data_IF_169656456826
#
_entry.id   IF_169656456826
#
_cell.length_a   1.000
_cell.length_b   1.000
_cell.length_c   1.000
_cell.angle_alpha   90.00
_cell.angle_beta   90.00
_cell.angle_gamma   90.00
#
_symmetry.space_group_name_H-M   'P 1'
#
loop_
_entity.id
_entity.type
_entity.pdbx_description
1 polymer ?
#
# COMPACT_ATOMS: atom_id res chain seq x y z
N UNK A 1 -7.85 8.44 4.66
CA UNK A 1 -7.30 7.04 3.80
C UNK A 1 -6.80 6.68 5.26
N UNK A 2 -6.02 5.62 5.29
CA UNK A 2 -5.40 5.26 6.48
C UNK A 2 -3.97 5.98 6.91
N UNK A 3 -3.04 6.41 6.41
CA UNK A 3 -2.05 6.84 6.60
C UNK A 3 -2.45 8.51 6.36
N UNK A 4 -3.35 9.14 6.19
CA UNK A 4 -3.93 10.42 6.33
C UNK A 4 -4.51 10.75 7.51
N UNK A 5 -5.11 9.98 8.07
CA UNK A 5 -6.03 9.84 9.60
C UNK A 5 -4.44 10.34 10.75
N UNK A 6 -4.38 11.50 11.34
CA UNK A 6 -3.76 11.20 12.49
C UNK A 6 -4.41 10.37 13.58
N UNK A 7 -5.34 10.10 13.99
CA UNK A 7 -5.71 9.13 14.87
C UNK A 7 -5.83 7.78 14.60
N UNK A 8 -5.70 7.56 13.37
CA UNK A 8 -5.34 5.92 12.63
C UNK A 8 -3.77 5.56 12.94
N UNK A 9 -2.78 6.50 12.13
CA UNK A 9 -1.30 6.99 12.26
C UNK A 9 -0.87 6.84 13.94
N UNK A 10 -1.72 7.24 14.69
CA UNK A 10 -1.06 7.05 16.17
C UNK A 10 -1.18 5.22 16.48
N UNK A 11 -2.51 4.63 16.12
CA UNK A 11 -2.32 3.04 16.60
C UNK A 11 -1.44 2.15 15.80
N UNK A 12 -0.87 2.69 14.77
CA UNK A 12 0.12 2.01 13.66
C UNK A 12 0.88 1.90 14.64
N UNK A 13 1.60 0.40 14.79
CA UNK A 13 3.28 0.19 15.43
C UNK A 13 3.78 0.52 14.21
N UNK A 14 3.38 -0.04 13.00
CA UNK A 14 4.60 -0.04 11.93
C UNK A 14 3.72 0.54 10.59
N UNK A 15 4.14 1.86 10.29
CA UNK A 15 3.71 2.43 8.76
C UNK A 15 4.98 2.11 7.66
N UNK A 16 3.38 1.22 6.81
CA UNK A 16 4.56 1.06 5.47
C UNK A 16 3.45 1.77 4.15
N UNK A 17 4.43 2.37 3.22
CA UNK A 17 3.88 2.68 2.17
C UNK A 17 4.78 1.90 0.60
N UNK A 18 4.14 1.71 -0.12
CA UNK A 18 4.47 0.83 -1.46
C UNK A 18 4.56 1.87 -2.02
N UNK A 19 5.41 1.76 -3.03
CA UNK A 19 5.45 2.90 -4.00
C UNK A 19 6.25 1.96 -5.22
N UNK A 20 5.63 2.56 -6.22
CA UNK A 20 5.81 2.11 -7.50
C UNK A 20 5.21 2.80 -8.38
N UNK A 21 6.10 2.59 -9.78
CA UNK A 21 6.09 3.37 -11.19
C UNK A 21 4.00 3.60 -11.14
N UNK A 22 3.46 4.84 -11.71
CA UNK A 22 2.03 4.63 -12.05
C UNK A 22 1.77 4.37 -13.46
N UNK A 23 2.35 3.83 -13.98
CA UNK A 23 2.32 2.75 -15.24
C UNK A 23 2.18 1.83 -15.53
N UNK A 24 3.42 1.35 -13.74
CA UNK A 24 3.58 -0.41 -13.79
C UNK A 24 1.87 -0.17 -12.90
N UNK A 25 1.57 0.85 -11.52
CA UNK A 25 0.30 0.28 -11.20
C UNK A 25 -1.49 -0.10 -12.55
N UNK A 26 -1.03 1.13 -13.54
CA UNK A 26 -2.52 1.34 -14.02
C UNK A 26 -2.43 0.23 -14.75
N UNK A 27 -1.20 -0.46 -15.53
CA UNK A 27 -1.29 -1.63 -16.31
C UNK A 27 -1.70 -2.61 -15.72
N UNK A 28 -1.03 -3.26 -14.50
CA UNK A 28 -1.87 -4.17 -13.15
C UNK A 28 -2.94 -3.82 -12.79
N UNK A 29 -3.34 -3.09 -13.03
CA UNK A 29 -5.28 -2.77 -12.26
C UNK A 29 -5.65 -2.84 -13.89
N UNK A 30 -5.73 -2.32 -14.70
CA UNK A 30 -5.99 -3.22 -16.18
C UNK A 30 -6.30 -4.30 -16.22
N UNK A 31 -5.70 -4.97 -15.74
CA UNK A 31 -5.03 -6.56 -16.31
C UNK A 31 -6.21 -7.24 -15.36
N UNK A 32 -6.12 -6.88 -14.06
CA UNK A 32 -6.98 -7.53 -12.81
C UNK A 32 -8.28 -6.89 -13.14
N UNK A 33 -8.67 -5.79 -13.49
CA UNK A 33 -10.60 -5.32 -13.57
C UNK A 33 -10.98 -5.94 -15.16
N UNK A 34 -10.12 -5.91 -15.49
CA UNK A 34 -10.49 -6.80 -16.79
C UNK A 34 -11.09 -8.78 -16.87
N UNK A 35 -9.38 -9.31 -16.02
CA UNK A 35 -9.67 -10.70 -15.85
C UNK A 35 -10.68 -11.05 -14.65
N UNK A 36 -10.90 -10.18 -13.64
CA UNK A 36 -11.66 -11.00 -12.79
C UNK A 36 -12.71 -9.84 -11.86
N UNK A 37 -13.29 -8.91 -12.79
CA UNK A 37 -14.36 -7.96 -12.56
C UNK A 37 -15.27 -7.35 -13.86
N UNK A 38 -14.64 -8.27 -14.71
CA UNK A 38 -15.19 -7.95 -16.57
C UNK A 38 -15.72 -6.59 -16.94
N UNK A 39 -14.77 -5.59 -16.23
CA UNK A 39 -14.89 -4.23 -17.23
C UNK A 39 -13.90 -4.01 -18.51
N UNK A 40 -14.35 -2.74 -19.01
CA UNK A 40 -14.12 -2.55 -20.13
C UNK A 40 -12.61 -2.06 -20.18
N UNK A 41 -11.76 -1.64 -20.86
CA UNK A 41 -10.74 -1.11 -21.12
C UNK A 41 -10.86 0.51 -20.86
N UNK A 42 -11.93 0.81 -21.64
CA UNK A 42 -12.64 2.18 -21.26
C UNK A 42 -12.95 2.98 -20.15
N UNK A 43 -13.85 2.02 -19.81
CA UNK A 43 -14.60 2.20 -18.15
C UNK A 43 -13.24 1.98 -17.20
N UNK A 44 -12.24 1.62 -17.35
CA UNK A 44 -10.92 1.61 -16.15
C UNK A 44 -10.23 2.84 -16.79
N UNK A 45 -9.99 2.71 -17.97
CA UNK A 45 -9.20 3.99 -18.47
C UNK A 45 -9.70 5.77 -17.51
N UNK A 46 -11.60 5.35 -18.14
CA UNK A 46 -11.90 6.83 -17.65
C UNK A 46 -11.53 7.09 -16.09
N UNK A 47 -11.80 6.19 -15.69
CA UNK A 47 -12.47 6.34 -14.14
C UNK A 47 -10.81 6.45 -13.13
N UNK A 48 -9.25 5.83 -14.21
CA UNK A 48 -8.46 5.80 -13.62
C UNK A 48 -7.66 7.52 -14.09
N UNK A 49 -7.88 8.31 -15.16
CA UNK A 49 -8.18 9.30 -15.58
C UNK A 49 -9.02 10.83 -14.79
N UNK A 50 -10.42 10.24 -14.41
CA UNK A 50 -11.07 10.94 -13.71
C UNK A 50 -11.16 11.49 -12.23
N UNK A 51 -10.73 9.92 -12.02
CA UNK A 51 -10.74 10.08 -10.29
C UNK A 51 -9.30 9.50 -9.89
N UNK A 52 -9.33 8.40 -9.87
CA UNK A 52 -7.78 7.80 -9.40
C UNK A 52 -6.52 8.58 -9.24
N UNK A 53 -6.43 9.33 -10.46
CA UNK A 53 -5.01 9.67 -10.77
C UNK A 53 -4.80 10.83 -10.15
N UNK A 54 -6.20 11.72 -9.92
CA UNK A 54 -5.84 13.27 -9.17
C UNK A 54 -5.89 13.13 -7.38
N UNK A 55 -6.69 11.88 -7.17
CA UNK A 55 -7.40 11.53 -6.15
C UNK A 55 -5.79 11.00 -5.23
N UNK A 56 -4.81 10.19 -5.84
CA UNK A 56 -4.03 9.84 -6.13
C UNK A 56 -2.97 11.05 -5.57
N UNK A 57 -2.74 11.87 -6.27
CA UNK A 57 -1.58 12.69 -6.00
C UNK A 57 -1.88 13.64 -4.82
N UNK A 58 -3.62 14.01 -4.98
CA UNK A 58 -3.98 15.45 -3.76
C UNK A 58 -3.81 14.44 -2.30
N UNK A 59 -4.47 12.80 -2.46
CA UNK A 59 -4.63 12.45 -1.07
C UNK A 59 -3.44 11.15 -1.00
N UNK A 60 -3.37 10.26 -1.44
CA UNK A 60 -2.49 9.31 -1.57
C UNK A 60 -0.96 9.69 -1.31
N UNK A 61 -0.08 10.30 -2.38
CA UNK A 61 1.27 10.43 -2.45
C UNK A 61 1.78 11.65 -1.73
N UNK A 62 0.94 12.53 -0.69
CA UNK A 62 1.52 13.01 0.37
C UNK A 62 1.55 11.97 1.31
N UNK A 63 0.69 11.46 1.54
CA UNK A 63 0.80 10.71 2.82
C UNK A 63 1.91 9.70 3.53
N UNK A 64 3.10 9.37 1.90
CA UNK A 64 4.06 8.84 2.27
C UNK A 64 5.24 9.06 3.07
N UNK A 65 4.90 10.56 3.24
CA UNK A 65 5.72 11.20 4.71
C UNK A 65 5.36 10.52 5.91
N UNK A 66 4.49 9.97 5.81
CA UNK A 66 4.26 9.42 7.35
C UNK A 66 4.86 8.22 7.14
N UNK A 67 5.65 6.92 6.73
CA UNK A 67 5.50 6.20 6.36
C UNK A 67 7.30 5.78 6.93
N UNK A 68 7.27 4.34 7.78
CA UNK A 68 8.70 4.42 8.74
C UNK A 68 9.26 3.68 7.26
N UNK A 69 8.53 3.21 6.71
CA UNK A 69 9.21 2.54 5.54
C UNK A 69 8.60 2.19 4.31
N UNK A 70 9.48 3.09 3.30
CA UNK A 70 9.04 2.56 2.42
C UNK A 70 9.59 1.23 0.66
N UNK A 71 8.65 0.86 0.18
CA UNK A 71 8.88 -0.39 -0.21
C UNK A 71 9.31 -0.72 -1.98
N UNK A 72 10.51 -0.56 -2.41
CA UNK A 72 9.92 -0.57 -3.89
C UNK A 72 9.05 -1.55 -4.24
N UNK A 73 8.33 -1.67 -5.49
CA UNK A 73 7.77 -2.83 -6.31
C UNK A 73 7.31 -3.47 -5.64
N UNK A 74 6.49 -3.68 -4.43
CA UNK A 74 5.76 -4.39 -3.76
C UNK A 74 5.53 -5.40 -3.26
N UNK A 75 4.77 -6.51 -3.51
CA UNK A 75 5.00 -7.95 -3.57
C UNK A 75 6.14 -8.85 -4.62
N UNK A 76 7.43 -8.39 -5.25
CA UNK A 76 8.05 -9.11 -5.72
C UNK A 76 9.19 -8.35 -4.94
N UNK A 77 9.38 -7.87 -3.91
CA UNK A 77 10.41 -7.98 -3.08
C UNK A 77 10.33 -8.42 -2.14
N UNK A 78 10.45 -9.91 -1.88
CA UNK A 78 10.90 -10.92 -1.07
C UNK A 78 11.89 -10.69 0.04
N UNK A 79 12.94 -9.86 -0.11
CA UNK A 79 13.45 -8.82 1.12
C UNK A 79 13.06 -8.30 1.97
N UNK A 80 12.20 -7.19 1.31
CA UNK A 80 11.02 -6.48 2.04
C UNK A 80 10.56 -7.09 3.09
N UNK A 81 9.88 -8.09 2.24
CA UNK A 81 9.16 -8.98 3.52
C UNK A 81 9.00 -9.58 4.20
N UNK A 82 10.22 -10.65 3.72
CA UNK A 82 11.32 -11.51 5.14
C UNK A 82 11.64 -10.27 5.91
N UNK A 83 12.06 -8.84 5.97
CA UNK A 83 11.86 -8.20 6.92
C UNK A 83 10.41 -8.07 7.85
N UNK A 84 9.66 -7.73 6.99
CA UNK A 84 8.42 -7.35 7.58
C UNK A 84 8.04 -8.06 8.49
N UNK A 85 8.71 -9.07 8.30
CA UNK A 85 8.03 -10.80 8.37
C UNK A 85 8.66 -11.31 9.88
N UNK A 86 9.80 -11.09 9.89
CA UNK A 86 10.97 -10.81 10.60
C UNK A 86 10.73 -9.75 11.92
N UNK A 87 9.92 -8.72 11.42
CA UNK A 87 9.79 -7.58 12.37
C UNK A 87 8.67 -8.05 13.10
N UNK A 88 7.42 -8.27 12.53
CA UNK A 88 6.21 -8.97 13.48
C UNK A 88 6.38 -9.85 14.21
N UNK A 89 7.31 -11.14 13.50
CA UNK A 89 7.46 -11.84 15.29
C UNK A 89 8.31 -11.35 15.88
N UNK A 90 9.43 -10.54 15.85
CA UNK A 90 10.04 -9.76 17.28
C UNK A 90 8.96 -9.53 18.04
N UNK A 91 7.61 -8.58 16.99
CA UNK A 91 6.69 -8.09 18.25
C UNK A 91 5.66 -8.82 18.69
N UNK A 92 5.51 -9.58 18.01
CA UNK A 92 4.26 -11.26 18.75
C UNK A 92 5.27 -11.69 19.74
N UNK A 93 6.48 -11.87 19.48
CA UNK A 93 7.84 -12.44 20.60
C UNK A 93 8.07 -12.08 22.10
N UNK A 94 7.99 -10.55 21.55
CA UNK A 94 8.25 -9.68 22.71
C UNK A 94 6.73 -9.54 23.48
N UNK A 95 5.72 -9.66 22.77
CA UNK A 95 4.59 -9.41 23.97
C UNK A 95 3.77 -11.29 24.53
N UNK A 96 4.87 -11.53 24.24
CA UNK A 96 4.72 -12.66 25.25
C UNK A 96 5.19 -13.10 26.24
N UNK A 97 6.71 -11.93 26.54
CA UNK A 97 7.23 -11.66 27.64
C UNK A 97 6.44 -11.10 29.12
N UNK A 98 5.13 -10.59 28.33
CA UNK A 98 4.62 -9.77 29.25
C UNK A 98 3.12 -10.57 30.39
N UNK A 99 2.48 -11.54 29.79
CA UNK A 99 1.97 -12.90 30.22
C UNK A 99 2.85 -13.81 31.32
N UNK A 100 3.67 -14.04 31.14
CA UNK A 100 4.59 -14.90 32.00
C UNK A 100 5.18 -13.96 33.71
#
# INVERSE_FOLDING_TARGET
MILDSPEIRELLDIKIFVDTDADVRIIRRILRDMKERGRSLDSVIKQYMEVVKPMHYEFIEPTKRYADIIIPEGGYNRVAIDIIVAKVNSILNTNGDFIR
#
